data_IF_755468699092
#
_entry.id   IF_755468699092
#
_cell.length_a   1.000
_cell.length_b   1.000
_cell.length_c   1.000
_cell.angle_alpha   90.00
_cell.angle_beta   90.00
_cell.angle_gamma   90.00
#
_symmetry.space_group_name_H-M   'P 1'
#
loop_
_entity.id
_entity.type
_entity.pdbx_description
1 polymer ?
#
# COMPACT_ATOMS: atom_id res chain seq x y z
N UNK A 1 0.58 -14.70 3.57
CA UNK A 1 1.61 -13.81 4.08
C UNK A 1 1.50 -12.42 3.45
N UNK A 2 0.31 -12.09 2.93
CA UNK A 2 0.24 -11.19 1.78
C UNK A 2 -0.85 -10.13 1.95
N UNK A 3 -1.17 -9.86 3.21
CA UNK A 3 -1.60 -8.54 3.60
C UNK A 3 -0.35 -7.64 3.50
N UNK A 4 -0.54 -6.34 3.56
CA UNK A 4 0.48 -5.38 3.19
C UNK A 4 1.30 -5.06 4.43
N UNK A 5 2.54 -5.56 4.50
CA UNK A 5 3.52 -5.15 5.50
C UNK A 5 4.12 -3.80 5.09
N UNK A 6 4.26 -2.87 6.03
CA UNK A 6 4.81 -1.52 5.86
C UNK A 6 5.10 -0.94 7.25
N UNK A 7 5.01 0.39 7.42
CA UNK A 7 5.34 1.12 8.63
C UNK A 7 4.32 2.25 8.84
N UNK A 8 3.81 2.42 10.06
CA UNK A 8 2.87 3.48 10.45
C UNK A 8 2.80 3.50 11.99
N UNK A 9 2.17 4.51 12.62
CA UNK A 9 2.05 4.66 14.07
C UNK A 9 3.38 4.43 14.81
N UNK A 10 4.50 4.73 14.15
CA UNK A 10 5.84 4.54 14.70
C UNK A 10 6.16 3.07 14.98
N UNK A 11 5.65 2.13 14.17
CA UNK A 11 5.99 0.72 14.28
C UNK A 11 5.83 0.08 12.89
N UNK A 12 6.09 -1.23 12.79
CA UNK A 12 5.74 -2.00 11.60
C UNK A 12 4.22 -2.13 11.58
N UNK A 13 3.62 -2.18 10.39
CA UNK A 13 2.19 -2.26 10.24
C UNK A 13 1.83 -3.22 9.12
N UNK A 14 0.81 -4.04 9.35
CA UNK A 14 0.29 -5.04 8.42
C UNK A 14 -1.16 -4.61 8.15
N UNK A 15 -1.58 -4.48 6.89
CA UNK A 15 -2.95 -4.10 6.55
C UNK A 15 -3.60 -5.06 5.56
N UNK A 16 -4.85 -5.43 5.82
CA UNK A 16 -5.62 -6.28 4.93
C UNK A 16 -6.37 -5.41 3.93
N UNK A 17 -6.60 -5.96 2.75
CA UNK A 17 -7.38 -5.37 1.68
C UNK A 17 -8.73 -4.82 2.13
N UNK A 18 -9.40 -5.49 3.06
CA UNK A 18 -10.66 -5.01 3.62
C UNK A 18 -10.55 -3.53 4.02
N UNK A 19 -9.36 -3.10 4.46
CA UNK A 19 -9.11 -1.74 4.90
C UNK A 19 -8.50 -0.81 3.83
N UNK A 20 -8.04 -1.29 2.67
CA UNK A 20 -7.29 -0.41 1.76
C UNK A 20 -8.23 0.51 0.98
N UNK A 21 -7.86 1.80 0.91
CA UNK A 21 -8.70 2.89 0.45
C UNK A 21 -8.28 3.34 -0.96
N UNK A 22 -6.97 3.40 -1.22
CA UNK A 22 -6.42 3.82 -2.51
C UNK A 22 -4.98 3.34 -2.58
N UNK A 23 -4.45 3.10 -3.78
CA UNK A 23 -3.02 2.93 -4.03
C UNK A 23 -2.69 3.60 -5.36
N UNK A 24 -1.54 4.28 -5.45
CA UNK A 24 -1.06 5.00 -6.62
C UNK A 24 0.46 5.11 -6.50
N UNK A 25 1.12 5.62 -7.54
CA UNK A 25 2.54 5.95 -7.51
C UNK A 25 2.71 7.42 -7.14
N UNK A 26 3.28 7.73 -5.97
CA UNK A 26 3.79 9.08 -5.73
C UNK A 26 5.14 9.20 -6.44
N UNK A 27 5.08 9.29 -7.78
CA UNK A 27 6.27 9.44 -8.60
C UNK A 27 7.20 8.23 -8.47
N UNK A 28 8.12 8.31 -7.51
CA UNK A 28 9.10 7.28 -7.21
C UNK A 28 8.48 6.15 -6.39
N UNK A 29 7.66 6.50 -5.39
CA UNK A 29 7.28 5.55 -4.34
C UNK A 29 5.85 5.05 -4.53
N UNK A 30 5.58 3.83 -4.05
CA UNK A 30 4.24 3.31 -4.00
C UNK A 30 3.60 3.96 -2.78
N UNK A 31 2.49 4.65 -3.00
CA UNK A 31 1.75 5.41 -2.01
C UNK A 31 0.35 4.81 -1.92
N UNK A 32 -0.19 4.59 -0.72
CA UNK A 32 -1.57 4.19 -0.54
C UNK A 32 -2.18 4.98 0.59
N UNK A 33 -3.51 4.99 0.61
CA UNK A 33 -4.26 5.23 1.81
C UNK A 33 -4.92 3.92 2.19
N UNK A 34 -4.90 3.61 3.48
CA UNK A 34 -5.52 2.44 4.05
C UNK A 34 -6.32 2.96 5.25
N UNK A 35 -7.23 2.14 5.77
CA UNK A 35 -8.12 2.50 6.86
C UNK A 35 -7.66 1.83 8.16
N UNK A 36 -7.90 2.45 9.31
CA UNK A 36 -7.77 1.81 10.61
C UNK A 36 -9.04 2.12 11.39
N UNK A 37 -9.91 1.11 11.55
CA UNK A 37 -11.14 1.18 12.32
C UNK A 37 -11.96 2.45 12.07
N UNK A 38 -12.04 2.89 10.81
CA UNK A 38 -12.90 3.99 10.40
C UNK A 38 -12.12 5.25 10.05
N UNK A 39 -10.96 5.50 10.68
CA UNK A 39 -10.14 6.64 10.28
C UNK A 39 -9.23 6.20 9.13
N UNK A 40 -8.78 7.14 8.29
CA UNK A 40 -7.87 6.84 7.20
C UNK A 40 -6.43 6.76 7.74
N UNK A 41 -5.44 6.75 6.84
CA UNK A 41 -4.02 6.66 7.14
C UNK A 41 -3.33 6.47 5.79
N UNK A 42 -2.04 6.79 5.71
CA UNK A 42 -1.22 6.73 4.51
C UNK A 42 -0.15 5.68 4.75
N UNK A 43 0.04 4.78 3.78
CA UNK A 43 1.12 3.82 3.77
C UNK A 43 1.93 4.02 2.50
N UNK A 44 3.14 3.48 2.46
CA UNK A 44 4.00 3.61 1.30
C UNK A 44 5.13 2.60 1.38
N UNK A 45 5.72 2.27 0.23
CA UNK A 45 6.86 1.37 0.10
C UNK A 45 7.67 1.80 -1.13
N UNK A 46 8.94 1.37 -1.19
CA UNK A 46 9.74 1.38 -2.41
C UNK A 46 9.73 -0.02 -3.03
N UNK A 47 9.60 -0.10 -4.36
CA UNK A 47 9.48 -1.32 -5.16
C UNK A 47 10.38 -2.45 -4.67
N UNK A 48 11.65 -2.15 -4.44
CA UNK A 48 12.68 -3.10 -4.05
C UNK A 48 12.26 -3.95 -2.85
N UNK A 49 11.41 -3.40 -1.97
CA UNK A 49 10.94 -4.06 -0.77
C UNK A 49 9.41 -4.07 -0.69
N UNK A 50 8.74 -4.08 -1.85
CA UNK A 50 7.29 -4.18 -2.00
C UNK A 50 6.88 -5.59 -2.44
N UNK A 51 6.52 -6.49 -1.52
CA UNK A 51 6.03 -7.82 -1.82
C UNK A 51 4.77 -7.87 -2.71
N UNK A 52 4.67 -9.00 -3.41
CA UNK A 52 3.76 -9.22 -4.53
C UNK A 52 2.33 -8.71 -4.35
N UNK A 53 1.56 -9.02 -3.29
CA UNK A 53 0.17 -8.56 -3.28
C UNK A 53 0.06 -7.03 -3.34
N UNK A 54 0.96 -6.32 -2.65
CA UNK A 54 0.93 -4.87 -2.67
C UNK A 54 1.15 -4.43 -4.10
N UNK A 55 2.12 -5.08 -4.74
CA UNK A 55 2.35 -4.83 -6.14
C UNK A 55 1.11 -5.15 -6.93
N UNK A 56 0.45 -6.29 -6.75
CA UNK A 56 -0.67 -6.71 -7.57
C UNK A 56 -1.75 -5.62 -7.57
N UNK A 57 -2.10 -5.09 -6.40
CA UNK A 57 -3.09 -4.01 -6.34
C UNK A 57 -2.56 -2.77 -7.07
N UNK A 58 -1.36 -2.32 -6.70
CA UNK A 58 -0.73 -1.22 -7.41
C UNK A 58 -0.49 -1.54 -8.89
N UNK A 59 -0.49 -2.81 -9.29
CA UNK A 59 0.07 -3.24 -10.57
C UNK A 59 -0.92 -2.94 -11.66
N UNK A 60 -2.18 -3.32 -11.44
CA UNK A 60 -3.22 -2.95 -12.38
C UNK A 60 -3.22 -1.43 -12.57
N UNK A 61 -3.16 -0.71 -11.45
CA UNK A 61 -3.12 0.75 -11.46
C UNK A 61 -1.95 1.27 -12.30
N UNK A 62 -0.73 0.87 -11.96
CA UNK A 62 0.50 1.33 -12.58
C UNK A 62 0.54 0.96 -14.06
N UNK A 63 0.23 -0.29 -14.41
CA UNK A 63 0.21 -0.72 -15.80
C UNK A 63 -0.82 0.09 -16.59
N UNK A 64 -2.04 0.23 -16.06
CA UNK A 64 -3.09 1.02 -16.68
C UNK A 64 -2.60 2.45 -16.95
N UNK A 65 -2.03 3.11 -15.94
CA UNK A 65 -1.52 4.47 -16.07
C UNK A 65 -0.38 4.52 -17.10
N UNK A 66 0.57 3.60 -17.00
CA UNK A 66 1.73 3.49 -17.88
C UNK A 66 1.41 2.48 -18.98
#
# INVERSE_FOLDING_TARGET
MVKVKFKYKGEEKEVDTSKIKKVWRVGKMVSFTYDDNGKTGRGAVSEKDAPKELLDMLARAEREKK
#
